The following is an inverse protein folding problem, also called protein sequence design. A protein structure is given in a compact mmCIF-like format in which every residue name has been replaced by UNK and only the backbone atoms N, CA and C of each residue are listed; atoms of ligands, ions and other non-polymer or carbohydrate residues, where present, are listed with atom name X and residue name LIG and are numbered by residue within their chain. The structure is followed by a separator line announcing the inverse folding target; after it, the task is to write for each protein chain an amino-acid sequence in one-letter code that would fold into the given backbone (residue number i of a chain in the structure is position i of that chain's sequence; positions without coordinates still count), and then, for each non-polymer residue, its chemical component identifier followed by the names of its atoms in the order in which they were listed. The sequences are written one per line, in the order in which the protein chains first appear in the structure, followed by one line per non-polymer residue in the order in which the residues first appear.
data_IF_833292439031
#
_entry.id   IF_833292439031
#
_cell.length_a   1.000
_cell.length_b   1.000
_cell.length_c   1.000
_cell.angle_alpha   90.00
_cell.angle_beta   90.00
_cell.angle_gamma   90.00
#
_symmetry.space_group_name_H-M   'P 1'
#
loop_
_entity.id
_entity.type
_entity.pdbx_description
1 polymer ?
#
# COMPACT_ATOMS: atom_id res chain seq x y z
N UNK A 1 4.13 -18.99 -40.60
CA UNK A 1 4.40 -19.74 -39.30
C UNK A 1 5.89 -19.69 -38.43
N UNK A 2 6.56 -18.79 -37.99
CA UNK A 2 7.41 -17.98 -37.35
C UNK A 2 6.45 -17.36 -36.20
N UNK A 3 5.58 -16.59 -36.51
CA UNK A 3 4.66 -15.54 -36.03
C UNK A 3 3.77 -16.38 -34.63
N UNK A 4 3.20 -17.94 -34.85
CA UNK A 4 2.28 -18.55 -34.15
C UNK A 4 3.35 -18.93 -32.74
N UNK A 5 4.84 -19.11 -33.10
CA UNK A 5 6.05 -19.54 -32.15
C UNK A 5 6.15 -18.61 -31.28
N UNK A 6 6.40 -16.87 -31.48
CA UNK A 6 6.42 -15.78 -30.81
C UNK A 6 5.32 -15.81 -30.31
N UNK A 7 3.72 -15.85 -30.29
CA UNK A 7 2.87 -15.89 -29.65
C UNK A 7 2.82 -16.67 -28.53
N UNK A 8 3.21 -17.88 -28.67
CA UNK A 8 3.14 -19.38 -27.72
C UNK A 8 4.16 -18.99 -26.75
N UNK A 9 5.10 -18.80 -26.93
CA UNK A 9 6.06 -17.94 -26.29
C UNK A 9 5.69 -16.89 -25.45
N UNK A 10 4.80 -15.99 -25.43
CA UNK A 10 4.63 -14.66 -24.76
C UNK A 10 3.61 -15.08 -24.08
N UNK A 11 2.82 -15.98 -24.13
CA UNK A 11 1.69 -16.73 -23.27
C UNK A 11 2.51 -17.44 -22.28
N UNK A 12 2.99 -18.50 -22.62
CA UNK A 12 4.12 -19.06 -21.65
C UNK A 12 4.27 -18.15 -20.76
N UNK A 13 5.46 -17.37 -20.82
CA UNK A 13 6.00 -16.41 -19.89
C UNK A 13 5.36 -15.52 -19.14
N UNK A 14 3.98 -15.22 -19.56
CA UNK A 14 3.26 -14.23 -18.81
C UNK A 14 2.29 -15.58 -17.60
N UNK A 15 1.70 -16.82 -18.30
CA UNK A 15 1.32 -17.89 -17.27
C UNK A 15 2.84 -18.07 -16.21
N UNK A 16 3.74 -18.41 -16.65
CA UNK A 16 4.78 -18.43 -15.45
C UNK A 16 5.34 -17.01 -14.39
N UNK A 17 4.35 -15.88 -14.80
CA UNK A 17 4.37 -14.86 -13.98
C UNK A 17 3.35 -14.41 -13.41
N UNK A 18 2.41 -14.98 -13.23
CA UNK A 18 1.01 -14.98 -12.90
C UNK A 18 1.08 -15.80 -11.98
N UNK A 19 1.29 -16.56 -10.91
CA UNK A 19 1.33 -16.77 -9.70
C UNK A 19 2.23 -16.08 -9.18
N UNK A 20 3.30 -15.64 -9.11
CA UNK A 20 4.29 -14.33 -8.50
C UNK A 20 3.68 -12.92 -8.59
N UNK A 21 2.95 -12.67 -9.51
CA UNK A 21 1.83 -11.60 -9.28
C UNK A 21 0.82 -11.55 -8.52
N UNK A 22 0.14 -12.81 -8.31
CA UNK A 22 -0.79 -12.62 -7.68
C UNK A 22 -0.52 -12.60 -5.81
N UNK A 23 0.60 -13.35 -6.13
CA UNK A 23 1.17 -13.63 -4.53
C UNK A 23 1.58 -11.76 -4.53
N UNK A 24 2.20 -11.09 -4.97
CA UNK A 24 2.57 -9.54 -5.04
C UNK A 24 1.34 -9.10 -4.55
N UNK A 25 0.26 -8.93 -5.45
CA UNK A 25 -1.13 -8.57 -5.67
C UNK A 25 -1.52 -8.74 -4.09
N UNK A 26 -1.76 -9.73 -3.56
CA UNK A 26 -2.06 -10.20 -2.11
C UNK A 26 -1.28 -9.41 -1.67
N UNK A 27 -0.06 -9.99 -1.03
CA UNK A 27 0.63 -9.53 -0.02
C UNK A 27 1.27 -8.32 0.54
N UNK A 28 1.37 -7.63 -1.29
CA UNK A 28 2.26 -6.32 -1.04
C UNK A 28 1.18 -5.03 -1.73
N UNK A 29 0.28 -5.10 -2.48
CA UNK A 29 -0.48 -4.22 -2.92
C UNK A 29 -1.89 -3.98 -2.30
N UNK A 30 -2.44 -5.13 -1.79
CA UNK A 30 -4.08 -5.24 -1.21
C UNK A 30 -3.46 -4.76 0.18
N UNK A 31 -2.44 -4.82 0.86
CA UNK A 31 -2.39 -4.68 2.59
C UNK A 31 -1.55 -2.86 2.19
N UNK A 32 -1.06 -2.33 1.14
CA UNK A 32 -0.43 -1.32 0.78
C UNK A 32 -1.91 -0.27 0.56
N UNK A 33 -2.74 -0.74 -0.04
CA UNK A 33 -4.23 -0.10 -0.43
C UNK A 33 -4.99 -0.33 0.82
N UNK A 34 -5.04 -1.29 1.76
CA UNK A 34 -5.62 -0.83 2.83
C UNK A 34 -5.10 -0.16 4.08
N UNK A 35 -3.71 -0.11 3.93
CA UNK A 35 -3.29 1.27 4.91
C UNK A 35 -3.29 2.86 4.49
N UNK A 36 -3.63 2.67 3.14
CA UNK A 36 -4.01 3.84 2.40
C UNK A 36 -5.41 4.56 2.66
N UNK A 37 -6.24 3.49 2.66
CA UNK A 37 -7.37 3.40 2.72
C UNK A 37 -7.89 3.45 4.69
N UNK A 38 -7.11 3.60 5.55
CA UNK A 38 -6.93 3.46 6.87
C UNK A 38 -6.31 4.83 7.67
N UNK A 39 -5.79 5.19 6.80
CA UNK A 39 -4.95 6.51 7.11
C UNK A 39 -6.11 7.48 7.00
N UNK A 40 -7.08 7.80 5.93
CA UNK A 40 -8.16 8.31 5.69
C UNK A 40 -9.78 8.45 6.66
N UNK A 41 -9.36 7.23 7.94
CA UNK A 41 -10.69 6.69 8.67
C UNK A 41 -10.36 7.45 9.90
N UNK A 42 -10.89 7.32 11.12
CA UNK A 42 -10.38 7.29 12.56
C UNK A 42 -11.00 5.72 12.90
N UNK A 43 -9.87 4.59 12.57
CA UNK A 43 -9.72 3.54 12.22
C UNK A 43 -9.93 2.85 13.85
N UNK A 44 -11.37 2.34 14.19
CA UNK A 44 -11.66 1.26 15.47
C UNK A 44 -10.88 -0.09 14.96
N UNK A 45 -9.87 -0.36 16.05
CA UNK A 45 -9.19 -1.63 15.87
C UNK A 45 -10.34 -2.93 16.78
N UNK A 46 -11.19 -2.30 17.78
CA UNK A 46 -12.15 -2.94 18.58
C UNK A 46 -13.31 -3.38 17.83
N UNK A 47 -13.49 -4.63 17.59
CA UNK A 47 -14.47 -5.66 17.12
C UNK A 47 -15.66 -4.68 17.80
N UNK A 48 -16.94 -4.38 16.52
CA UNK A 48 -18.20 -3.59 17.32
C UNK A 48 -18.46 -2.02 16.94
N UNK A 49 -17.30 -1.44 16.89
CA UNK A 49 -16.97 -0.18 16.79
C UNK A 49 -17.20 0.84 14.91
N UNK A 50 -17.77 1.41 15.06
CA UNK A 50 -17.73 1.92 13.42
C UNK A 50 -16.50 2.81 13.38
N UNK A 51 -15.68 2.45 12.01
CA UNK A 51 -14.92 3.26 11.73
C UNK A 51 -15.29 4.19 10.73
N UNK A 52 -14.94 5.65 11.35
CA UNK A 52 -15.97 6.78 10.76
C UNK A 52 -14.77 7.61 9.45
N UNK A 53 -15.06 7.41 8.54
CA UNK A 53 -14.49 8.35 7.46
C UNK A 53 -14.06 9.78 7.62
N UNK A 54 -12.74 10.50 8.00
CA UNK A 54 -12.14 11.20 7.93
C UNK A 54 -12.53 12.17 6.61
N UNK A 55 -11.54 11.43 5.91
CA UNK A 55 -10.90 12.00 4.80
C UNK A 55 -9.08 12.07 5.03
N UNK A 56 -8.97 13.85 5.06
CA UNK A 56 -7.30 14.25 5.07
C UNK A 56 -6.98 14.70 6.32
N UNK A 57 -8.25 14.45 7.21
CA UNK A 57 -7.79 15.43 8.89
C UNK A 57 -6.76 14.69 9.31
N UNK A 58 -6.54 13.43 9.59
CA UNK A 58 -5.59 12.80 10.01
C UNK A 58 -4.46 13.28 9.67
N UNK A 59 -4.07 13.69 8.22
CA UNK A 59 -3.14 14.37 7.63
C UNK A 59 -2.25 15.73 8.22
N UNK A 60 -4.23 16.28 8.32
CA UNK A 60 -3.80 17.84 8.97
C UNK A 60 -3.52 17.88 10.34
N UNK A 61 -4.13 16.72 11.42
CA UNK A 61 -3.40 16.78 12.33
C UNK A 61 -2.32 16.37 12.74
N UNK A 62 -1.71 15.58 11.75
CA UNK A 62 -0.06 15.17 12.35
C UNK A 62 0.98 16.27 11.51
N UNK A 63 0.85 17.18 10.59
CA UNK A 63 0.93 18.41 9.80
C UNK A 63 1.23 19.29 11.16
N UNK A 64 0.52 19.16 12.14
CA UNK A 64 0.24 20.62 13.41
C UNK A 64 1.13 19.60 14.50
N UNK A 65 0.98 18.82 14.48
CA UNK A 65 1.73 18.28 15.71
C UNK A 65 2.56 18.10 15.91
N UNK A 66 3.68 19.04 16.84
CA UNK A 66 4.94 19.34 17.02
C UNK A 66 6.02 17.71 17.32
N UNK A 67 5.28 17.16 17.74
CA UNK A 67 6.51 15.72 17.89
C UNK A 67 6.29 14.93 16.93
N UNK A 68 5.45 14.86 15.73
CA UNK A 68 5.65 14.47 14.28
C UNK A 68 6.87 14.79 13.59
N UNK A 69 7.12 16.21 13.88
CA UNK A 69 8.10 17.47 13.13
C UNK A 69 9.44 16.78 13.79
N UNK A 70 9.35 16.36 15.60
CA UNK A 70 10.55 16.12 16.15
C UNK A 70 10.77 14.32 15.92
N UNK A 71 10.10 13.32 15.67
CA UNK A 71 10.65 12.36 15.05
C UNK A 71 10.53 12.01 13.73
N UNK A 72 10.44 13.15 12.53
CA UNK A 72 10.37 13.41 11.51
C UNK A 72 12.05 13.39 11.07
N UNK A 73 12.64 14.86 11.95
CA UNK A 73 13.92 15.26 11.60
C UNK A 73 14.76 14.15 12.71
N UNK A 74 14.40 13.55 13.26
CA UNK A 74 15.13 12.44 14.36
C UNK A 74 15.52 11.15 12.95
N UNK A 75 14.47 10.57 12.55
CA UNK A 75 14.43 10.10 11.42
C UNK A 75 15.49 10.46 10.31
N UNK A 76 15.42 11.50 9.60
CA UNK A 76 16.10 11.96 8.91
C UNK A 76 17.61 12.05 9.27
N UNK A 77 18.17 12.23 10.28
CA UNK A 77 19.45 13.04 10.72
C UNK A 77 19.59 11.28 10.89
N UNK A 78 19.43 10.24 11.31
CA UNK A 78 19.62 9.00 11.59
C UNK A 78 19.36 8.10 10.17
N UNK A 79 19.08 8.43 9.17
CA UNK A 79 19.20 7.72 7.86
C UNK A 79 20.10 8.54 6.61
N UNK A 80 20.27 9.75 7.11
CA UNK A 80 20.86 10.40 6.22
C UNK A 80 22.99 10.26 6.64
#
# INVERSE_FOLDING_TARGET
MASSLRWKRVQAAYAFMIPGMLVFLTFQIYPLIKAFQISLYEWQIMPGRESRFLGVENYARAFHDPIFWVAMRNTVLYTA
#
